data_IF_786789346710
#
_entry.id   IF_786789346710
#
_cell.length_a   1.000
_cell.length_b   1.000
_cell.length_c   1.000
_cell.angle_alpha   90.00
_cell.angle_beta   90.00
_cell.angle_gamma   90.00
#
_symmetry.space_group_name_H-M   'P 1'
#
loop_
_entity.id
_entity.type
_entity.pdbx_description
1 polymer ?
#
# COMPACT_ATOMS: atom_id res chain seq x y z
N UNK A 1 0.11 19.60 22.17
CA UNK A 1 0.19 18.60 22.59
C UNK A 1 -1.31 18.49 23.42
N UNK A 2 -1.73 17.72 22.91
CA UNK A 2 -3.79 17.53 22.83
C UNK A 2 -3.31 15.75 23.38
N UNK A 3 -3.84 15.48 24.57
CA UNK A 3 -4.48 14.14 24.60
C UNK A 3 -5.48 13.67 23.80
N UNK A 4 -4.61 12.26 22.69
CA UNK A 4 -6.21 11.69 22.19
C UNK A 4 -7.00 10.74 22.99
N UNK A 5 -7.97 11.42 22.97
CA UNK A 5 -8.91 10.76 24.14
C UNK A 5 -9.32 9.95 23.04
N UNK A 6 -9.78 8.20 24.09
CA UNK A 6 -10.46 7.30 22.58
C UNK A 6 -11.28 7.29 22.00
N UNK A 7 -11.05 7.06 20.82
CA UNK A 7 -12.13 7.46 19.52
C UNK A 7 -12.88 5.74 19.65
N UNK A 8 -14.06 5.77 19.48
CA UNK A 8 -14.97 5.26 19.83
C UNK A 8 -14.91 4.15 18.26
N UNK A 9 -14.62 3.28 17.71
CA UNK A 9 -14.22 2.72 16.54
C UNK A 9 -15.88 1.86 16.35
N UNK A 10 -16.07 3.04 15.25
CA UNK A 10 -17.40 2.41 14.71
C UNK A 10 -18.08 0.84 14.45
N UNK A 11 -19.16 0.57 14.50
CA UNK A 11 -19.33 -0.78 14.83
C UNK A 11 -19.02 -1.58 13.32
N UNK A 12 -19.09 -0.88 12.33
CA UNK A 12 -18.72 -1.31 11.14
C UNK A 12 -17.46 -1.48 10.57
N UNK A 13 -16.40 -1.35 11.58
CA UNK A 13 -14.74 -1.12 11.49
C UNK A 13 -14.58 -2.50 12.75
N UNK A 14 -15.56 -3.23 13.22
CA UNK A 14 -14.97 -4.01 14.24
C UNK A 14 -15.09 -5.58 13.11
N UNK A 15 -14.23 -6.67 13.65
CA UNK A 15 -14.44 -7.62 13.00
C UNK A 15 -14.48 -8.10 11.71
N UNK A 16 -13.50 -7.61 10.85
CA UNK A 16 -12.49 -8.39 9.78
C UNK A 16 -11.35 -8.95 10.53
N UNK A 17 -11.15 -10.33 11.01
CA UNK A 17 -10.28 -10.74 11.76
C UNK A 17 -9.47 -11.66 10.51
N UNK A 18 -8.49 -11.68 10.06
CA UNK A 18 -7.73 -11.84 8.95
C UNK A 18 -7.30 -13.39 9.01
N UNK A 19 -8.35 -14.14 9.86
CA UNK A 19 -8.69 -15.82 9.86
C UNK A 19 -10.02 -15.50 8.91
N UNK A 20 -10.79 -14.48 9.21
CA UNK A 20 -12.42 -14.61 8.59
C UNK A 20 -12.33 -13.80 7.31
N UNK A 21 -10.76 -12.49 6.88
CA UNK A 21 -10.61 -12.14 5.81
C UNK A 21 -10.49 -13.63 4.88
N UNK A 22 -9.53 -14.14 5.22
CA UNK A 22 -8.84 -15.21 4.73
C UNK A 22 -10.35 -16.63 4.11
N UNK A 23 -11.10 -16.50 4.92
CA UNK A 23 -12.15 -17.74 4.99
C UNK A 23 -13.63 -17.19 4.08
N UNK A 24 -13.74 -15.38 4.08
CA UNK A 24 -14.62 -15.37 3.59
C UNK A 24 -13.77 -14.88 1.96
N UNK A 25 -15.05 -15.68 1.00
CA UNK A 25 -14.43 -15.14 -0.56
C UNK A 25 -14.97 -13.62 -1.05
N UNK A 26 -14.63 -13.19 0.08
CA UNK A 26 -15.56 -11.87 -0.40
C UNK A 26 -15.11 -10.95 -0.24
N UNK A 27 -13.87 -10.38 -0.74
CA UNK A 27 -12.37 -9.84 -1.34
C UNK A 27 -13.10 -8.30 -1.30
N UNK A 28 -14.27 -8.31 -1.73
CA UNK A 28 -14.94 -6.73 -1.89
C UNK A 28 -15.21 -6.15 -0.53
N UNK A 29 -15.54 -6.90 0.59
CA UNK A 29 -15.68 -6.09 1.69
C UNK A 29 -14.32 -5.82 2.63
N UNK A 30 -13.33 -6.09 1.66
CA UNK A 30 -12.01 -5.85 2.22
C UNK A 30 -11.39 -4.35 1.80
N UNK A 31 -12.31 -3.96 0.86
CA UNK A 31 -11.65 -2.62 0.40
C UNK A 31 -12.71 -1.32 0.18
N UNK A 32 -13.30 -1.24 1.88
CA UNK A 32 -14.03 0.00 2.18
C UNK A 32 -13.15 1.33 2.53
N UNK A 33 -12.71 2.02 1.28
CA UNK A 33 -12.74 3.43 1.65
C UNK A 33 -13.21 3.72 2.85
N UNK A 34 -12.07 4.44 3.75
CA UNK A 34 -12.07 5.20 5.15
C UNK A 34 -11.75 6.69 4.76
N UNK A 35 -12.32 7.21 5.94
CA UNK A 35 -11.55 9.10 5.97
C UNK A 35 -10.84 8.95 6.69
N UNK A 36 -10.17 10.03 7.43
CA UNK A 36 -8.60 10.27 8.22
C UNK A 36 -9.44 9.44 9.69
N UNK A 37 -9.79 9.48 9.73
CA UNK A 37 -10.94 9.37 11.17
C UNK A 37 -10.98 7.35 11.34
N UNK A 38 -11.45 6.84 10.32
CA UNK A 38 -11.35 5.37 9.74
C UNK A 38 -13.28 5.32 9.50
N UNK A 39 -13.55 6.24 9.04
CA UNK A 39 -15.35 5.99 9.44
C UNK A 39 -15.38 5.46 7.37
N UNK A 40 -16.05 4.78 6.96
CA UNK A 40 -16.32 3.91 5.90
C UNK A 40 -16.61 5.56 4.93
N UNK A 41 -16.01 5.56 3.94
CA UNK A 41 -16.31 6.60 2.58
C UNK A 41 -17.69 6.00 1.44
N UNK A 42 -18.46 6.63 1.87
CA UNK A 42 -19.49 6.43 0.37
C UNK A 42 -18.56 7.18 -0.51
N UNK A 43 -17.72 6.50 -1.67
CA UNK A 43 -17.15 6.92 -2.66
C UNK A 43 -18.56 7.14 -4.10
N UNK A 44 -19.34 6.77 -4.24
CA UNK A 44 -20.37 6.97 -4.40
C UNK A 44 -21.43 8.64 -5.03
N UNK A 45 -20.97 8.77 -3.37
CA UNK A 45 -21.80 9.85 -2.87
C UNK A 45 -21.08 10.94 -2.58
N UNK A 46 -19.28 10.31 -2.86
CA UNK A 46 -18.15 12.33 -2.44
C UNK A 46 -18.83 12.84 -4.28
N UNK A 47 -19.28 13.92 -3.56
CA UNK A 47 -18.71 15.21 -4.77
C UNK A 47 -17.49 15.61 -4.64
N UNK A 48 -16.51 15.33 -5.73
CA UNK A 48 -15.28 15.78 -5.87
C UNK A 48 -15.30 16.94 -6.62
N UNK A 49 -15.91 17.75 -7.10
CA UNK A 49 -16.36 18.79 -7.83
C UNK A 49 -16.11 19.88 -7.20
N UNK A 50 -14.69 20.57 -7.85
CA UNK A 50 -14.21 21.44 -6.92
C UNK A 50 -15.32 23.14 -7.18
N UNK A 51 -15.13 23.61 -5.59
CA UNK A 51 -16.46 24.67 -5.86
C UNK A 51 -15.47 25.91 -6.46
N UNK A 52 -16.36 26.90 -6.76
CA UNK A 52 -15.67 27.98 -7.28
C UNK A 52 -14.51 28.83 -6.98
N UNK A 53 -14.96 28.95 -5.72
CA UNK A 53 -13.44 29.06 -4.52
C UNK A 53 -12.33 28.77 -4.85
N UNK A 54 -12.74 27.48 -4.86
CA UNK A 54 -11.25 26.58 -5.34
C UNK A 54 -10.72 26.47 -6.36
N UNK A 55 -11.46 26.57 -7.23
CA UNK A 55 -11.05 27.48 -9.06
C UNK A 55 -10.37 28.62 -8.85
N UNK A 56 -10.69 29.21 -8.18
CA UNK A 56 -10.41 30.33 -8.52
C UNK A 56 -9.12 30.67 -7.76
N UNK A 57 -9.07 29.94 -6.48
CA UNK A 57 -7.58 29.72 -5.44
C UNK A 57 -6.40 29.10 -6.68
N UNK A 58 -6.51 27.93 -7.55
CA UNK A 58 -6.17 27.11 -8.23
C UNK A 58 -5.51 28.06 -9.43
N UNK A 59 -6.40 28.86 -9.94
CA UNK A 59 -5.81 29.66 -10.67
C UNK A 59 -4.86 31.01 -10.62
N UNK A 60 -4.75 30.99 -9.22
CA UNK A 60 -3.29 31.89 -8.81
C UNK A 60 -2.23 31.08 -8.32
N UNK A 61 -2.07 29.97 -7.80
CA UNK A 61 -1.08 28.99 -7.64
C UNK A 61 -0.05 29.22 -9.40
N UNK A 62 1.39 29.55 -8.93
CA UNK A 62 2.42 29.15 -9.33
C UNK A 62 2.80 28.25 -10.73
N UNK A 63 2.08 27.24 -10.36
CA UNK A 63 1.99 26.16 -11.23
C UNK A 63 0.21 25.87 -12.40
N UNK A 64 -0.22 26.66 -12.19
CA UNK A 64 -1.70 26.88 -13.18
C UNK A 64 -1.34 27.38 -13.79
N UNK A 65 -2.04 26.67 -15.10
CA UNK A 65 -1.58 26.70 -16.75
C UNK A 65 -0.38 26.43 -17.08
N UNK A 66 0.80 25.64 -16.95
CA UNK A 66 2.05 24.90 -16.77
C UNK A 66 1.63 23.23 -16.92
N UNK A 67 2.08 22.42 -17.58
CA UNK A 67 1.88 20.60 -17.57
C UNK A 67 2.52 20.68 -16.42
N UNK A 68 1.83 19.24 -15.63
CA UNK A 68 2.13 18.97 -14.41
C UNK A 68 2.73 17.75 -15.07
N UNK A 69 3.97 17.33 -14.35
CA UNK A 69 4.64 16.01 -14.73
C UNK A 69 4.14 14.98 -13.32
N UNK A 70 3.91 14.04 -13.91
CA UNK A 70 3.21 12.91 -12.91
C UNK A 70 4.45 11.21 -12.97
N UNK A 71 5.02 10.93 -12.29
CA UNK A 71 5.49 9.43 -12.49
C UNK A 71 4.68 8.46 -12.56
N UNK A 72 4.98 7.84 -13.76
CA UNK A 72 4.23 7.00 -14.04
C UNK A 72 4.31 5.42 -13.26
N UNK A 73 3.33 5.06 -12.98
CA UNK A 73 3.49 3.90 -12.10
C UNK A 73 2.23 2.85 -12.46
N UNK A 74 2.16 1.80 -11.93
CA UNK A 74 1.35 0.67 -11.82
C UNK A 74 0.69 0.18 -11.03
N UNK A 75 0.32 -0.76 -10.56
CA UNK A 75 -0.66 -1.34 -9.10
C UNK A 75 -1.39 -0.30 -8.11
N UNK A 76 -1.04 -0.49 -7.27
CA UNK A 76 -1.49 0.86 -5.98
C UNK A 76 -0.84 1.83 -5.94
N UNK A 77 -0.17 2.92 -6.99
CA UNK A 77 0.34 3.43 -7.37
C UNK A 77 0.19 4.15 -8.39
N UNK A 78 -0.67 3.23 -8.97
CA UNK A 78 -1.22 3.88 -10.62
C UNK A 78 -2.41 5.16 -10.29
N UNK A 79 -2.67 5.96 -9.65
CA UNK A 79 -3.65 7.09 -9.13
C UNK A 79 -3.46 7.82 -10.40
N UNK A 80 -1.84 8.83 -10.43
CA UNK A 80 -1.84 9.61 -11.17
C UNK A 80 -1.63 9.37 -12.97
N UNK A 81 -1.42 8.03 -13.37
CA UNK A 81 -1.55 7.84 -14.60
C UNK A 81 -2.65 7.32 -14.85
N UNK A 82 -3.89 6.59 -13.55
CA UNK A 82 -4.88 6.21 -14.23
C UNK A 82 -5.74 7.24 -14.16
N UNK A 83 -5.64 8.30 -13.68
CA UNK A 83 -6.49 9.99 -13.73
C UNK A 83 -6.27 10.57 -14.71
N UNK A 84 -5.32 10.41 -15.75
CA UNK A 84 -4.85 11.17 -16.64
C UNK A 84 -5.30 10.20 -17.96
N UNK A 85 -4.93 8.83 -17.64
CA UNK A 85 -5.71 7.66 -18.83
C UNK A 85 -7.14 7.75 -18.78
N UNK A 86 -7.75 8.09 -17.77
CA UNK A 86 -9.66 8.68 -17.54
C UNK A 86 -9.44 10.24 -17.97
N UNK A 87 -8.86 11.19 -18.32
CA UNK A 87 -8.80 12.06 -18.89
C UNK A 87 -9.38 13.13 -17.65
N UNK A 88 -9.25 13.03 -16.23
CA UNK A 88 -9.53 13.86 -15.29
C UNK A 88 -8.74 14.59 -15.10
N UNK A 89 -7.31 15.09 -15.17
CA UNK A 89 -7.03 16.35 -15.37
C UNK A 89 -7.69 17.08 -16.34
N UNK A 90 -7.95 16.45 -17.46
CA UNK A 90 -8.37 17.64 -18.38
C UNK A 90 -9.87 17.61 -18.52
N UNK A 91 -10.45 17.17 -17.87
CA UNK A 91 -11.95 17.52 -17.44
C UNK A 91 -11.72 18.11 -16.15
N UNK A 92 -10.69 18.89 -15.19
CA UNK A 92 -10.26 19.32 -13.96
C UNK A 92 -9.56 20.72 -14.73
N UNK A 93 -9.24 20.35 -16.11
CA UNK A 93 -9.14 22.08 -16.53
C UNK A 93 -7.12 21.55 -16.37
N UNK A 94 -6.23 20.75 -16.48
CA UNK A 94 -5.47 20.87 -16.62
C UNK A 94 -4.23 20.10 -17.23
N UNK A 95 -3.42 20.36 -17.54
CA UNK A 95 -2.38 19.78 -18.53
C UNK A 95 -1.12 18.60 -18.08
N UNK A 96 -1.31 17.57 -18.28
CA UNK A 96 -0.45 16.41 -17.18
C UNK A 96 0.09 15.60 -18.77
N UNK A 97 1.77 15.58 -17.96
CA UNK A 97 2.43 14.53 -19.17
C UNK A 97 3.26 13.27 -17.52
N UNK A 98 2.75 12.08 -18.33
CA UNK A 98 3.26 11.11 -17.69
C UNK A 98 5.07 10.59 -17.90
N UNK A 99 6.09 10.78 -16.56
CA UNK A 99 7.05 10.24 -16.83
C UNK A 99 7.90 8.96 -16.25
N UNK A 100 8.37 7.93 -17.15
CA UNK A 100 8.47 6.87 -16.98
C UNK A 100 10.02 7.42 -16.54
N UNK A 101 10.09 6.54 -15.11
CA UNK A 101 11.77 6.50 -14.48
C UNK A 101 11.34 5.02 -13.82
N UNK A 102 13.10 4.73 -12.95
CA UNK A 102 13.62 3.86 -12.14
C UNK A 102 12.88 4.18 -10.97
N UNK A 103 13.14 5.06 -10.15
CA UNK A 103 12.69 5.86 -8.89
C UNK A 103 12.03 6.93 -9.23
N UNK A 104 10.82 7.16 -8.24
CA UNK A 104 9.77 8.07 -8.04
C UNK A 104 10.52 9.14 -7.17
N UNK A 105 11.17 8.57 -6.15
CA UNK A 105 12.16 9.60 -5.51
C UNK A 105 13.39 9.97 -6.19
N UNK A 106 13.85 9.51 -7.14
CA UNK A 106 15.01 10.18 -7.70
C UNK A 106 14.24 11.29 -8.67
N UNK A 107 12.94 11.21 -9.13
CA UNK A 107 12.62 11.37 -10.29
C UNK A 107 11.31 13.08 -9.50
N UNK A 108 11.54 12.96 -8.44
CA UNK A 108 10.84 14.53 -7.49
C UNK A 108 12.05 15.16 -6.94
N UNK A 109 13.15 14.37 -6.64
CA UNK A 109 14.57 15.46 -5.85
C UNK A 109 15.22 16.01 -6.81
N UNK A 110 14.81 15.19 -8.29
CA UNK A 110 15.53 15.90 -9.59
C UNK A 110 14.47 16.94 -10.61
N UNK A 111 13.44 17.53 -10.20
CA UNK A 111 12.57 18.12 -10.87
C UNK A 111 12.24 17.31 -12.10
N UNK A 112 12.45 16.42 -12.40
CA UNK A 112 11.78 15.53 -13.56
C UNK A 112 10.35 15.46 -13.46
N UNK A 113 9.74 15.36 -12.32
CA UNK A 113 8.42 15.16 -11.96
C UNK A 113 7.70 16.12 -10.68
N UNK A 114 7.30 16.82 -10.75
CA UNK A 114 5.73 17.37 -9.80
C UNK A 114 5.42 16.86 -8.47
N UNK A 115 4.35 15.16 -9.23
CA UNK A 115 3.60 14.63 -8.28
C UNK A 115 4.54 13.20 -8.48
N UNK A 116 4.10 12.63 -7.63
CA UNK A 116 4.42 10.79 -7.33
C UNK A 116 3.38 10.12 -6.55
N UNK A 117 2.51 9.08 -6.76
CA UNK A 117 1.72 8.10 -5.43
C UNK A 117 3.17 7.17 -5.69
N UNK A 118 3.56 7.44 -3.84
CA UNK A 118 4.75 5.89 -3.38
C UNK A 118 4.56 5.74 -2.35
N UNK A 119 5.22 4.75 -1.49
CA UNK A 119 5.01 4.36 0.26
C UNK A 119 6.16 5.51 0.63
N UNK A 120 4.73 5.83 1.80
CA UNK A 120 5.92 7.21 2.70
C UNK A 120 7.08 6.71 3.01
N UNK A 121 6.97 5.40 3.45
CA UNK A 121 8.15 5.09 4.57
C UNK A 121 9.46 5.10 3.95
N UNK A 122 9.55 5.03 2.49
CA UNK A 122 10.63 4.83 1.68
C UNK A 122 11.14 6.45 1.29
N UNK A 123 10.13 7.24 1.24
CA UNK A 123 10.17 8.84 1.01
C UNK A 123 11.17 9.56 2.30
N UNK A 124 11.33 8.67 3.66
CA UNK A 124 11.64 9.45 4.83
C UNK A 124 12.85 10.06 4.61
N UNK A 125 13.59 8.91 4.87
CA UNK A 125 15.39 8.67 4.52
C UNK A 125 15.89 9.89 3.69
N UNK A 126 15.50 9.80 2.44
CA UNK A 126 16.05 10.86 1.47
C UNK A 126 15.39 12.33 2.28
N UNK A 127 14.11 12.49 2.56
CA UNK A 127 13.74 13.96 2.81
C UNK A 127 14.24 14.50 4.11
N UNK A 128 15.10 12.99 4.57
CA UNK A 128 15.98 13.65 6.11
C UNK A 128 17.60 13.52 5.15
N UNK A 129 17.93 13.38 4.45
CA UNK A 129 19.12 13.73 3.67
C UNK A 129 18.77 14.78 2.44
N UNK A 130 17.75 15.70 2.47
CA UNK A 130 18.16 17.07 2.14
C UNK A 130 17.22 16.79 0.77
N UNK A 131 16.66 15.85 0.55
CA UNK A 131 15.46 16.05 -1.25
C UNK A 131 14.47 16.58 -0.75
N UNK A 132 13.83 17.25 -1.43
CA UNK A 132 12.73 18.47 -0.79
C UNK A 132 11.45 17.49 -1.94
N UNK A 133 10.69 16.82 -0.64
CA UNK A 133 9.50 16.44 -1.02
C UNK A 133 8.41 16.75 0.19
N UNK A 134 7.24 16.96 -0.05
CA UNK A 134 6.12 17.68 0.51
C UNK A 134 5.36 16.14 0.00
N UNK A 135 4.76 15.95 1.69
CA UNK A 135 3.19 14.90 1.37
C UNK A 135 1.85 15.19 1.31
N UNK A 136 1.36 15.53 0.47
CA UNK A 136 0.09 16.40 0.14
C UNK A 136 -1.40 15.76 0.19
N UNK A 137 -1.20 14.32 0.56
CA UNK A 137 -2.45 13.50 0.32
C UNK A 137 -1.77 12.08 0.70
N UNK A 138 -2.97 10.97 1.28
CA UNK A 138 -3.16 9.58 1.31
C UNK A 138 -3.95 9.16 -0.21
N UNK A 139 -3.21 8.02 -0.60
CA UNK A 139 -3.80 7.56 -1.78
C UNK A 139 -4.28 6.06 -1.25
N UNK A 140 -4.13 5.61 0.02
CA UNK A 140 -5.00 3.87 0.12
C UNK A 140 -4.02 3.71 1.51
N UNK A 141 -4.47 3.19 2.36
CA UNK A 141 -3.88 2.01 3.24
C UNK A 141 -4.03 0.58 2.71
N UNK A 142 -3.15 -0.17 2.95
CA UNK A 142 -2.41 -1.24 2.90
C UNK A 142 -2.35 -1.81 1.36
N UNK A 143 -1.61 -2.81 1.28
CA UNK A 143 -1.81 -3.12 -0.56
C UNK A 143 -1.10 -4.32 -0.12
N UNK A 144 -0.30 -5.01 1.16
CA UNK A 144 0.37 -6.27 0.62
C UNK A 144 0.11 -7.03 2.58
N UNK A 145 0.26 -7.81 1.89
CA UNK A 145 0.10 -9.41 3.05
C UNK A 145 1.10 -10.35 3.14
N UNK A 146 1.12 -11.15 4.01
CA UNK A 146 1.58 -12.37 4.73
C UNK A 146 1.21 -13.42 3.98
N UNK A 147 1.21 -13.94 2.70
CA UNK A 147 0.84 -15.12 2.36
C UNK A 147 1.36 -16.58 2.21
N UNK A 148 0.79 -17.57 2.78
CA UNK A 148 1.61 -18.77 3.01
C UNK A 148 0.70 -19.88 1.49
N UNK A 149 0.61 -21.71 1.33
CA UNK A 149 0.28 -21.87 0.91
C UNK A 149 -1.26 -22.65 1.73
N UNK A 150 -2.06 -22.43 0.90
CA UNK A 150 -3.61 -22.38 1.76
C UNK A 150 -3.89 -24.55 1.94
N UNK A 151 -2.87 -25.24 1.81
CA UNK A 151 -2.88 -26.32 2.31
C UNK A 151 -1.77 -26.58 3.39
N UNK A 152 -0.87 -25.51 3.93
CA UNK A 152 0.51 -25.50 4.94
C UNK A 152 -0.45 -25.39 6.35
N UNK A 153 0.37 -25.82 7.05
CA UNK A 153 0.49 -25.91 8.49
C UNK A 153 0.12 -24.35 9.05
N UNK A 154 1.05 -23.61 8.16
CA UNK A 154 1.13 -22.35 8.93
C UNK A 154 0.04 -21.36 8.81
N UNK A 155 -0.38 -20.52 10.00
CA UNK A 155 -1.95 -19.96 10.17
C UNK A 155 -1.58 -19.28 10.67
N UNK A 156 -0.51 -18.51 11.28
CA UNK A 156 0.27 -17.33 12.07
C UNK A 156 0.98 -17.30 11.64
N UNK A 157 1.66 -15.47 12.10
CA UNK A 157 2.73 -15.23 12.06
C UNK A 157 4.20 -16.17 13.17
N UNK A 158 3.56 -16.34 14.03
CA UNK A 158 4.25 -17.47 15.12
C UNK A 158 4.52 -18.70 14.34
N UNK A 159 4.06 -19.18 13.72
CA UNK A 159 4.45 -20.38 12.90
C UNK A 159 5.64 -20.77 11.70
N UNK A 160 6.02 -19.07 11.80
CA UNK A 160 6.90 -18.92 10.44
C UNK A 160 8.15 -19.04 11.03
N UNK A 161 8.48 -18.87 12.42
CA UNK A 161 9.71 -18.78 13.68
C UNK A 161 10.65 -19.78 13.24
N UNK A 162 12.02 -19.87 12.53
CA UNK A 162 12.78 -20.50 11.98
C UNK A 162 12.90 -20.50 10.25
N UNK A 163 11.88 -20.07 10.11
CA UNK A 163 11.59 -20.36 8.26
C UNK A 163 11.63 -18.82 7.47
N UNK A 164 11.88 -19.67 6.28
CA UNK A 164 12.57 -17.88 5.29
C UNK A 164 11.06 -17.81 4.74
N UNK A 165 10.92 -16.51 4.55
CA UNK A 165 9.81 -15.80 3.79
C UNK A 165 10.51 -14.64 3.27
N UNK A 166 9.77 -14.82 2.13
CA UNK A 166 10.80 -13.81 0.77
C UNK A 166 9.80 -12.34 0.81
N UNK A 167 10.71 -11.51 0.93
CA UNK A 167 10.19 -10.20 0.23
C UNK A 167 10.81 -9.76 -1.26
N UNK A 168 9.99 -10.04 -2.05
CA UNK A 168 10.42 -9.87 -3.63
C UNK A 168 11.11 -8.96 -4.00
N UNK A 169 10.81 -7.72 -3.24
CA UNK A 169 11.67 -6.13 -3.79
C UNK A 169 13.01 -6.01 -3.12
N UNK A 170 13.36 -6.92 -2.56
CA UNK A 170 14.70 -6.96 -1.61
C UNK A 170 14.87 -6.29 -0.39
N UNK A 171 15.93 -6.81 0.13
CA UNK A 171 16.53 -6.07 1.27
C UNK A 171 16.00 -4.76 1.32
N UNK A 172 15.98 -3.52 2.54
CA UNK A 172 15.77 -2.04 2.52
C UNK A 172 14.31 -1.46 1.47
N UNK A 173 14.07 -2.76 0.81
CA UNK A 173 12.77 -2.20 0.34
C UNK A 173 11.31 -2.27 0.78
N UNK A 174 10.76 -1.34 0.39
CA UNK A 174 9.17 -1.67 0.68
C UNK A 174 9.11 -3.24 1.53
N UNK A 175 8.89 -4.22 0.61
CA UNK A 175 8.40 -5.83 1.00
C UNK A 175 9.59 -5.98 2.37
N UNK A 176 10.20 -5.66 1.96
CA UNK A 176 11.45 -5.63 4.01
C UNK A 176 10.88 -4.96 4.70
N UNK A 177 10.46 -4.05 4.72
CA UNK A 177 10.32 -3.04 5.44
C UNK A 177 8.78 -3.36 6.07
N UNK A 178 7.72 -3.96 5.26
CA UNK A 178 6.08 -4.15 5.64
C UNK A 178 6.24 -4.93 6.32
N UNK A 179 7.47 -6.41 5.95
CA UNK A 179 7.73 -7.62 6.77
C UNK A 179 7.96 -7.57 8.14
N UNK A 180 8.96 -6.54 7.93
CA UNK A 180 9.67 -6.67 9.20
C UNK A 180 8.73 -5.74 10.23
N UNK A 181 8.06 -4.66 9.74
CA UNK A 181 6.72 -4.58 10.54
C UNK A 181 5.36 -5.57 10.74
N UNK A 182 5.39 -5.89 9.98
CA UNK A 182 3.95 -7.10 10.79
C UNK A 182 4.54 -8.01 11.28
N UNK A 183 5.95 -8.93 11.44
CA UNK A 183 6.62 -9.82 12.63
C UNK A 183 6.67 -9.00 13.78
N UNK A 184 7.49 -7.86 13.75
CA UNK A 184 7.49 -6.98 14.81
C UNK A 184 6.06 -6.82 15.74
N UNK A 185 5.12 -6.24 15.23
CA UNK A 185 3.86 -5.74 15.94
C UNK A 185 3.37 -7.09 16.73
N UNK A 186 3.63 -9.01 15.86
CA UNK A 186 3.58 -10.03 16.28
C UNK A 186 4.41 -10.35 17.68
N UNK A 187 5.43 -9.58 18.04
CA UNK A 187 6.79 -9.68 18.78
C UNK A 187 7.65 -10.53 18.03
N UNK A 188 8.00 -10.73 16.82
CA UNK A 188 9.00 -11.84 16.16
C UNK A 188 10.10 -10.70 15.81
N UNK A 189 11.05 -11.26 16.40
CA UNK A 189 12.47 -10.30 16.00
C UNK A 189 12.46 -10.72 14.69
N UNK A 190 12.29 -10.11 13.15
CA UNK A 190 12.62 -10.18 12.15
C UNK A 190 14.24 -11.06 11.72
N UNK A 191 15.05 -10.16 12.44
CA UNK A 191 16.72 -10.17 12.31
C UNK A 191 17.14 -11.76 13.27
N UNK A 192 16.32 -12.48 13.97
CA UNK A 192 16.95 -13.25 14.78
C UNK A 192 15.91 -14.45 14.07
N UNK A 193 14.21 -14.68 14.21
CA UNK A 193 13.50 -15.38 14.29
C UNK A 193 13.05 -16.17 13.19
N UNK A 194 13.31 -15.48 11.77
CA UNK A 194 13.34 -15.65 10.21
C UNK A 194 14.34 -15.36 9.56
N UNK A 195 14.45 -15.95 8.42
CA UNK A 195 15.31 -15.38 7.62
C UNK A 195 14.77 -14.55 6.51
N UNK A 196 14.74 -13.91 6.05
CA UNK A 196 14.38 -12.62 4.83
C UNK A 196 15.05 -12.56 3.63
N UNK A 197 14.40 -13.65 2.85
CA UNK A 197 15.42 -13.65 1.07
C UNK A 197 14.33 -12.90 -0.04
N UNK A 198 15.17 -13.25 -0.74
CA UNK A 198 14.69 -12.28 -2.00
C UNK A 198 14.06 -13.68 -2.76
N UNK A 199 13.04 -13.65 -3.35
CA UNK A 199 12.45 -14.32 -4.51
C UNK A 199 11.33 -13.61 -4.96
N UNK A 200 11.34 -12.89 -6.71
CA UNK A 200 10.45 -12.56 -7.44
C UNK A 200 8.85 -13.01 -6.77
N UNK A 201 8.12 -12.19 -7.06
CA UNK A 201 6.64 -11.93 -6.60
C UNK A 201 6.04 -14.04 -7.81
N UNK A 202 6.05 -13.74 -8.61
CA UNK A 202 6.28 -14.31 -9.76
C UNK A 202 6.85 -16.05 -9.35
N UNK A 203 7.83 -16.45 -8.81
CA UNK A 203 8.08 -17.20 -8.42
C UNK A 203 8.21 -17.92 -6.75
N UNK A 204 7.32 -17.05 -6.22
CA UNK A 204 7.51 -17.29 -4.82
C UNK A 204 6.21 -18.51 -4.35
N UNK A 205 5.31 -18.54 -5.17
CA UNK A 205 4.14 -19.83 -5.04
C UNK A 205 5.11 -21.36 -5.43
N UNK A 206 6.10 -21.33 -6.78
CA UNK A 206 6.47 -22.50 -6.68
C UNK A 206 7.70 -22.79 -5.84
N UNK A 207 8.51 -21.41 -5.27
CA UNK A 207 9.22 -21.81 -4.42
C UNK A 207 8.46 -22.22 -2.62
N UNK A 208 7.33 -21.90 -2.60
CA UNK A 208 6.49 -22.52 -1.53
C UNK A 208 6.01 -23.93 -1.61
N UNK A 209 5.57 -24.08 -2.54
CA UNK A 209 5.96 -25.80 -2.89
C UNK A 209 6.46 -26.65 -3.04
N UNK A 210 7.47 -26.29 -3.44
CA UNK A 210 9.28 -26.63 -3.35
C UNK A 210 9.76 -26.66 -2.11
N UNK A 211 9.20 -26.03 -0.84
CA UNK A 211 9.46 -25.63 0.41
C UNK A 211 11.13 -24.86 0.96
N UNK A 212 11.31 -24.29 -0.25
CA UNK A 212 12.39 -23.34 -0.43
C UNK A 212 11.78 -22.03 0.84
N UNK A 213 10.86 -21.28 0.50
CA UNK A 213 10.44 -20.51 1.53
C UNK A 213 9.27 -20.94 1.93
N UNK A 214 9.03 -20.53 3.26
CA UNK A 214 7.43 -21.07 4.01
C UNK A 214 6.25 -20.03 3.78
N UNK A 215 6.56 -18.61 3.56
CA UNK A 215 5.62 -17.19 3.47
C UNK A 215 6.47 -16.16 2.57
N UNK A 216 5.57 -15.43 1.57
CA UNK A 216 5.66 -14.54 0.62
C UNK A 216 5.16 -13.09 1.50
N UNK A 217 5.76 -11.97 1.40
CA UNK A 217 5.23 -10.48 1.23
C UNK A 217 4.60 -10.28 -0.54
N UNK A 218 3.15 -10.59 -0.47
CA UNK A 218 2.38 -10.59 -1.91
C UNK A 218 1.32 -9.05 -2.11
N UNK A 219 1.44 -8.40 -3.52
CA UNK A 219 0.32 -7.34 -3.21
C UNK A 219 -0.50 -8.27 -3.07
N UNK A 220 -1.56 -7.56 -2.39
CA UNK A 220 -3.39 -8.12 -2.91
C UNK A 220 -3.92 -8.75 -3.88
N UNK A 221 -3.13 -7.79 -4.65
CA UNK A 221 -3.75 -7.78 -6.39
C UNK A 221 -3.06 -8.71 -6.86
N UNK A 222 -1.82 -8.98 -6.63
CA UNK A 222 -1.51 -10.15 -7.39
C UNK A 222 -1.73 -11.44 -6.49
N UNK A 223 -2.33 -11.84 -5.55
CA UNK A 223 -2.35 -13.00 -5.16
C UNK A 223 -4.08 -12.97 -5.12
N UNK A 224 -4.61 -11.93 -5.47
CA UNK A 224 -6.58 -12.19 -5.31
C UNK A 224 -6.65 -13.90 -5.85
N UNK A 225 -6.20 -13.85 -6.96
CA UNK A 225 -6.61 -15.08 -8.70
C UNK A 225 -6.07 -16.39 -7.72
N UNK A 226 -5.18 -16.70 -6.72
CA UNK A 226 -4.41 -17.71 -6.12
C UNK A 226 -5.14 -17.44 -4.59
N UNK A 227 -5.69 -16.77 -4.39
CA UNK A 227 -6.53 -16.91 -3.33
C UNK A 227 -7.64 -17.66 -3.28
N UNK A 228 -8.40 -17.18 -4.51
CA UNK A 228 -9.65 -17.67 -5.33
C UNK A 228 -9.81 -18.63 -5.70
N UNK A 229 -9.05 -19.11 -6.02
CA UNK A 229 -7.97 -20.77 -6.24
C UNK A 229 -8.01 -21.41 -5.52
N UNK A 230 -7.78 -21.36 -4.48
CA UNK A 230 -7.47 -21.88 -3.17
C UNK A 230 -6.02 -22.65 -2.69
N UNK A 231 -4.98 -21.97 -3.37
CA UNK A 231 -3.52 -22.18 -3.92
C UNK A 231 -3.09 -21.19 -2.72
N UNK A 232 -3.32 -19.84 -2.17
CA UNK A 232 -2.53 -19.42 -1.52
C UNK A 232 -3.64 -18.70 -0.10
N UNK A 233 -3.49 -18.73 1.25
CA UNK A 233 -3.80 -18.28 2.45
C UNK A 233 -3.31 -16.90 3.00
N UNK A 234 -4.03 -15.79 3.39
CA UNK A 234 -3.48 -14.88 3.53
C UNK A 234 -3.32 -14.79 5.38
N UNK A 235 -2.23 -14.85 5.99
CA UNK A 235 -1.98 -15.21 7.55
C UNK A 235 -1.63 -13.68 8.23
N UNK A 236 -1.51 -12.62 7.42
CA UNK A 236 -1.28 -11.20 8.03
C UNK A 236 -0.93 -10.29 7.02
N UNK A 237 -2.14 -9.26 7.37
CA UNK A 237 -2.28 -8.11 6.41
C UNK A 237 -1.80 -6.82 6.50
N UNK A 238 -1.68 -5.76 6.19
CA UNK A 238 -1.91 -4.37 6.19
C UNK A 238 -2.76 -3.67 6.94
N UNK A 239 -4.06 -4.92 6.14
CA UNK A 239 -5.41 -4.24 6.18
C UNK A 239 -6.11 -4.72 7.81
N UNK A 240 -5.25 -5.57 8.74
CA UNK A 240 -5.64 -6.22 10.07
C UNK A 240 -5.75 -5.21 10.91
N UNK A 241 -6.99 -5.05 11.65
CA UNK A 241 -7.80 -3.50 12.54
C UNK A 241 -6.36 -3.53 13.46
N UNK A 242 -5.46 -3.88 13.92
CA UNK A 242 -3.95 -3.17 14.49
C UNK A 242 -3.22 -2.63 13.76
N UNK A 243 -3.38 -2.76 12.43
CA UNK A 243 -2.42 -2.13 11.65
C UNK A 243 -3.27 -1.43 10.59
N UNK A 244 -4.21 -1.27 10.42
CA UNK A 244 -5.11 -0.32 9.14
C UNK A 244 -4.59 1.01 9.26
N UNK A 245 -4.14 1.94 10.40
CA UNK A 245 -4.17 3.01 10.72
C UNK A 245 -2.99 3.64 10.85
N UNK A 246 -1.34 2.56 10.63
CA UNK A 246 -0.07 2.53 10.91
C UNK A 246 0.64 2.28 9.51
N UNK A 247 0.08 2.15 8.70
CA UNK A 247 0.41 1.76 7.08
C UNK A 247 0.41 2.79 6.13
N UNK A 248 0.86 2.94 4.87
CA UNK A 248 1.20 3.48 4.18
C UNK A 248 1.26 4.75 3.76
#
# INVERSE_FOLDING_TARGET
>A
VGTVEDVEVNEASEHLDAAEASASSNWEALFVPIDIEGRAIDMANVDLTPTAEELEAMKKEPAYGRPIHYFMSDGCTSGPTMADHLGYYKEAGLTAEGVKGSSDVEALGTDQVDVATGMMAKMLVPITNGVDITFVGGAHIGCKSLYVLADSDYNTTADLKGQKISAPNGIGKSDYNITALLLDADGIDYSKDVELVQVSADACVTAMENGEIASALLSDTFAYSMVKDGKLKCIRSQLDSDFANRTC
#
